data_IF_662126045898
#
_entry.id   IF_662126045898
#
_cell.length_a   1.000
_cell.length_b   1.000
_cell.length_c   1.000
_cell.angle_alpha   90.00
_cell.angle_beta   90.00
_cell.angle_gamma   90.00
#
_symmetry.space_group_name_H-M   'P 1'
#
loop_
_entity.id
_entity.type
_entity.pdbx_description
1 polymer ?
#
# COMPACT_ATOMS: atom_id res chain seq x y z
N UNK A 1 26.48 -1.79 -3.69
CA UNK A 1 25.44 -0.51 -4.37
C UNK A 1 25.62 -0.01 -5.35
N UNK A 2 25.42 -0.23 -6.85
CA UNK A 2 25.94 0.07 -7.94
C UNK A 2 25.50 1.44 -7.80
N UNK A 3 26.24 2.36 -8.20
CA UNK A 3 26.26 4.17 -8.47
C UNK A 3 25.13 4.12 -9.64
N UNK A 4 24.02 4.18 -8.96
CA UNK A 4 22.71 4.04 -10.21
C UNK A 4 22.28 5.54 -9.94
N UNK A 5 22.69 6.18 -11.35
CA UNK A 5 22.62 7.98 -11.86
C UNK A 5 21.39 8.08 -11.56
N UNK A 6 19.98 7.33 -11.89
CA UNK A 6 18.91 7.33 -11.86
C UNK A 6 17.99 7.00 -10.41
N UNK A 7 17.50 8.55 -9.71
CA UNK A 7 16.46 7.80 -8.22
C UNK A 7 15.27 8.01 -8.70
N UNK A 8 14.23 7.89 -8.10
CA UNK A 8 12.92 7.88 -8.41
C UNK A 8 12.22 8.18 -7.05
N UNK A 9 11.07 8.88 -6.55
CA UNK A 9 10.55 8.40 -5.02
C UNK A 9 8.80 9.23 -5.31
N UNK A 10 8.13 7.96 -4.79
CA UNK A 10 6.64 8.10 -4.38
C UNK A 10 6.70 8.27 -3.32
N UNK A 11 7.44 8.17 -1.99
CA UNK A 11 7.39 8.15 -0.22
C UNK A 11 7.22 8.94 0.34
N UNK A 12 7.07 10.37 -0.48
CA UNK A 12 7.28 11.56 -0.21
C UNK A 12 6.89 12.68 -0.95
N UNK A 13 7.15 13.79 -1.33
CA UNK A 13 7.13 14.43 -2.67
C UNK A 13 7.66 14.01 -3.82
N UNK A 14 6.99 14.09 -5.20
CA UNK A 14 7.57 13.17 -5.96
C UNK A 14 8.53 13.69 -6.54
N UNK A 15 9.55 12.79 -6.40
CA UNK A 15 11.45 13.33 -7.00
C UNK A 15 11.72 12.40 -7.78
N UNK A 16 12.62 12.89 -8.43
CA UNK A 16 13.33 12.36 -9.81
C UNK A 16 14.85 12.90 -9.12
N UNK A 17 16.32 11.94 -9.01
CA UNK A 17 17.50 12.41 -9.03
C UNK A 17 18.13 11.62 -9.97
N UNK A 18 19.40 12.48 -10.14
CA UNK A 18 20.50 12.40 -11.06
C UNK A 18 21.85 12.35 -10.40
N UNK A 19 22.49 11.27 -10.22
CA UNK A 19 23.60 10.88 -9.80
C UNK A 19 23.26 11.90 -8.22
N UNK A 20 22.67 11.32 -7.22
CA UNK A 20 22.32 12.04 -6.45
C UNK A 20 21.46 13.39 -6.62
N UNK A 21 21.51 14.14 -7.46
CA UNK A 21 20.93 15.44 -7.50
C UNK A 21 19.45 15.68 -7.69
N UNK A 22 18.97 16.41 -6.92
CA UNK A 22 17.28 16.90 -7.13
C UNK A 22 16.86 17.07 -8.99
N UNK A 23 16.15 16.63 -9.36
CA UNK A 23 16.03 17.33 -10.72
C UNK A 23 14.90 17.87 -10.87
N UNK A 24 14.04 19.27 -11.44
CA UNK A 24 13.13 19.82 -11.64
C UNK A 24 12.14 18.95 -12.52
N UNK A 25 11.07 18.58 -11.69
CA UNK A 25 9.91 17.97 -13.13
C UNK A 25 9.10 18.54 -13.84
N UNK A 26 8.52 20.42 -13.67
CA UNK A 26 8.01 20.74 -14.07
C UNK A 26 6.98 20.88 -13.59
N UNK A 27 5.80 21.12 -14.23
CA UNK A 27 4.28 21.45 -13.39
C UNK A 27 3.48 20.00 -13.39
N UNK A 28 2.59 20.39 -12.18
CA UNK A 28 1.74 19.63 -11.70
C UNK A 28 1.56 18.43 -13.13
N UNK A 29 0.70 18.83 -13.58
CA UNK A 29 0.54 17.59 -14.87
C UNK A 29 1.63 16.63 -15.39
N UNK A 30 2.45 17.28 -15.54
CA UNK A 30 3.70 16.50 -15.97
C UNK A 30 4.27 15.94 -15.01
N UNK A 31 4.71 16.62 -13.55
CA UNK A 31 4.90 15.48 -12.42
C UNK A 31 3.91 14.23 -12.39
N UNK A 32 2.02 14.83 -12.17
CA UNK A 32 1.14 13.36 -12.41
C UNK A 32 1.41 12.75 -13.63
N UNK A 33 1.75 12.48 -14.85
CA UNK A 33 2.04 12.06 -15.80
C UNK A 33 3.01 10.99 -15.59
N UNK A 34 4.22 11.70 -14.96
CA UNK A 34 5.46 11.27 -14.26
C UNK A 34 5.27 9.65 -13.01
N UNK A 35 4.20 10.60 -12.04
CA UNK A 35 3.88 9.47 -11.29
C UNK A 35 2.89 8.21 -11.51
N UNK A 36 1.95 8.82 -12.63
CA UNK A 36 1.30 7.74 -12.87
C UNK A 36 2.24 6.17 -13.74
N UNK A 37 3.31 6.65 -14.11
CA UNK A 37 4.01 5.81 -15.08
C UNK A 37 4.67 5.29 -14.34
N UNK A 38 5.44 6.04 -12.99
CA UNK A 38 5.92 5.30 -11.91
C UNK A 38 5.46 4.24 -10.76
N UNK A 39 3.98 4.62 -10.97
CA UNK A 39 3.01 3.45 -10.06
C UNK A 39 3.13 2.67 -11.04
N UNK A 40 2.72 2.57 -12.30
CA UNK A 40 3.06 1.65 -13.22
C UNK A 40 4.50 1.02 -13.70
N UNK A 41 5.15 1.43 -12.79
CA UNK A 41 7.03 0.71 -13.62
C UNK A 41 6.90 -0.31 -13.86
N UNK A 42 8.07 -0.40 -15.24
CA UNK A 42 8.24 -1.22 -15.87
C UNK A 42 6.71 -1.86 -16.71
N UNK A 43 5.66 -1.34 -17.13
CA UNK A 43 4.39 -1.95 -17.17
C UNK A 43 3.74 -0.22 -18.81
N UNK A 44 3.38 -0.89 -19.43
CA UNK A 44 2.94 0.45 -20.75
C UNK A 44 1.18 0.87 -19.73
N UNK A 45 1.33 2.45 -19.93
CA UNK A 45 0.42 3.16 -19.51
C UNK A 45 -0.27 3.58 -20.76
N UNK A 46 -1.54 3.30 -20.67
CA UNK A 46 -2.26 3.91 -22.19
C UNK A 46 -2.26 5.67 -22.08
N UNK A 47 -2.30 5.98 -23.08
CA UNK A 47 -2.25 8.08 -22.86
C UNK A 47 -3.54 8.34 -22.43
N UNK A 48 -4.71 7.48 -23.41
CA UNK A 48 -6.13 7.95 -22.11
C UNK A 48 -6.00 7.67 -20.87
N UNK A 49 -5.47 6.65 -20.01
CA UNK A 49 -5.01 6.66 -18.62
C UNK A 49 -4.45 7.82 -17.86
N UNK A 50 -3.40 8.32 -18.71
CA UNK A 50 -2.40 9.68 -18.51
C UNK A 50 -3.33 10.73 -18.62
N UNK A 51 -4.30 11.01 -19.46
CA UNK A 51 -5.08 11.74 -19.63
C UNK A 51 -5.94 11.81 -18.50
N UNK A 52 -6.58 10.86 -18.00
CA UNK A 52 -7.64 10.69 -17.07
C UNK A 52 -7.27 10.92 -15.51
N UNK A 53 -5.42 10.10 -15.10
CA UNK A 53 -4.88 11.18 -14.48
C UNK A 53 -4.54 12.39 -13.88
N UNK A 54 -4.24 13.28 -15.11
CA UNK A 54 -3.53 14.52 -15.03
C UNK A 54 -4.98 15.56 -15.40
N UNK A 55 -6.30 15.45 -15.87
CA UNK A 55 -7.57 16.26 -15.88
C UNK A 55 -8.39 15.20 -15.30
N UNK A 56 -8.33 14.34 -14.98
CA UNK A 56 -9.44 13.66 -13.68
C UNK A 56 -11.07 13.31 -15.21
N UNK A 57 -12.53 13.67 -14.52
CA UNK A 57 -13.42 14.11 -15.36
C UNK A 57 -13.65 15.11 -16.80
N UNK A 58 -12.26 15.86 -16.71
CA UNK A 58 -13.04 17.34 -17.58
C UNK A 58 -11.48 17.51 -18.34
N UNK A 59 -11.36 16.72 -19.61
CA UNK A 59 -10.07 16.58 -19.89
C UNK A 59 -10.68 17.69 -21.54
N UNK A 60 -9.48 18.90 -21.39
CA UNK A 60 -9.29 20.10 -22.63
C UNK A 60 -9.28 19.19 -23.74
N UNK A 61 -9.57 19.29 -24.61
CA UNK A 61 -9.78 19.22 -26.10
C UNK A 61 -8.36 18.76 -26.60
N UNK A 62 -7.18 19.31 -26.02
CA UNK A 62 -6.08 18.84 -26.68
C UNK A 62 -5.16 18.05 -25.31
N UNK A 63 -5.81 17.27 -24.27
CA UNK A 63 -4.88 16.48 -23.20
C UNK A 63 -4.21 15.68 -24.25
N UNK A 64 -4.58 15.25 -24.92
CA UNK A 64 -3.26 14.03 -25.48
C UNK A 64 -2.72 14.67 -26.37
N UNK A 65 -2.46 15.76 -26.82
CA UNK A 65 -1.46 16.79 -27.09
C UNK A 65 -0.59 16.88 -26.26
N UNK A 66 -0.84 17.40 -25.03
CA UNK A 66 -0.14 17.77 -23.86
C UNK A 66 0.09 16.63 -23.30
N UNK A 67 -0.02 15.25 -22.77
CA UNK A 67 0.78 14.08 -22.87
C UNK A 67 1.92 14.07 -23.43
N UNK A 68 1.89 14.36 -25.03
CA UNK A 68 2.52 14.37 -25.93
C UNK A 68 3.63 14.98 -25.69
N UNK A 69 3.76 16.80 -25.12
CA UNK A 69 4.41 17.38 -24.53
C UNK A 69 5.20 17.26 -23.36
N UNK A 70 4.16 16.62 -22.38
CA UNK A 70 5.15 16.37 -21.20
C UNK A 70 6.27 14.60 -21.21
N UNK A 71 5.63 13.93 -22.15
CA UNK A 71 6.61 12.74 -22.11
C UNK A 71 7.63 13.44 -22.93
N UNK A 72 7.84 14.69 -23.82
CA UNK A 72 9.36 14.58 -24.58
C UNK A 72 9.79 16.10 -23.73
N UNK A 73 9.43 16.37 -22.56
CA UNK A 73 9.89 17.65 -22.05
C UNK A 73 10.69 15.89 -20.83
N UNK A 74 9.78 15.31 -20.19
CA UNK A 74 10.59 14.67 -19.37
C UNK A 74 11.67 13.65 -20.36
N UNK A 75 11.32 13.35 -21.28
CA UNK A 75 13.03 12.98 -22.02
C UNK A 75 13.76 13.59 -22.19
N UNK A 76 13.97 14.82 -22.44
CA UNK A 76 14.78 15.83 -22.13
C UNK A 76 15.47 16.00 -20.81
N UNK A 77 14.81 15.52 -19.75
CA UNK A 77 15.20 15.90 -18.95
C UNK A 77 16.13 14.33 -18.22
N UNK A 78 15.74 13.50 -18.75
CA UNK A 78 16.76 12.10 -18.95
C UNK A 78 17.67 11.65 -19.99
N UNK A 79 17.48 12.52 -20.99
CA UNK A 79 18.67 12.95 -21.54
C UNK A 79 19.78 13.69 -21.32
N UNK A 80 19.43 14.73 -20.48
CA UNK A 80 20.32 15.72 -19.94
C UNK A 80 20.88 15.08 -18.31
N UNK A 81 20.46 13.37 -18.38
CA UNK A 81 21.37 12.84 -16.94
C UNK A 81 21.96 11.67 -17.55
N UNK A 82 22.51 11.85 -19.47
CA UNK A 82 22.94 10.81 -20.10
C UNK A 82 22.55 9.16 -19.78
N UNK A 83 21.53 9.28 -19.47
CA UNK A 83 20.49 7.85 -19.84
C UNK A 83 19.86 8.02 -21.13
N UNK A 84 19.49 7.04 -22.46
CA UNK A 84 18.75 6.73 -23.01
C UNK A 84 17.34 7.06 -22.48
N UNK A 85 17.20 8.28 -22.59
CA UNK A 85 15.42 8.70 -22.55
C UNK A 85 14.38 7.42 -23.21
N UNK A 86 14.79 7.24 -24.16
CA UNK A 86 14.18 6.59 -24.97
C UNK A 86 13.81 4.81 -24.56
N UNK A 87 15.01 4.93 -23.98
CA UNK A 87 15.31 3.12 -23.48
C UNK A 87 14.39 3.45 -22.09
N UNK A 88 14.88 4.42 -21.51
CA UNK A 88 13.98 4.63 -20.02
C UNK A 88 12.02 4.58 -19.97
N UNK A 89 12.55 6.09 -20.92
CA UNK A 89 10.80 6.48 -20.78
C UNK A 89 10.17 6.22 -22.79
N UNK A 90 9.77 4.85 -22.66
CA UNK A 90 9.55 4.20 -24.30
C UNK A 90 8.08 4.59 -24.43
N UNK A 91 8.05 4.89 -25.71
CA UNK A 91 7.23 4.79 -26.88
C UNK A 91 6.18 2.72 -26.60
N UNK A 92 4.91 2.33 -25.81
CA UNK A 92 4.81 0.78 -25.78
C UNK A 92 3.39 1.00 -25.98
N UNK A 93 2.58 0.51 -27.30
CA UNK A 93 1.11 0.48 -27.09
C UNK A 93 0.52 -0.19 -25.78
N UNK A 94 -0.20 0.30 -25.75
CA UNK A 94 -1.24 1.52 -26.08
C UNK A 94 -0.90 2.83 -25.25
N UNK A 95 0.69 2.96 -25.27
CA UNK A 95 1.21 4.84 -25.01
C UNK A 95 2.46 4.51 -24.50
N UNK A 96 2.81 4.75 -23.37
CA UNK A 96 4.15 4.61 -22.17
C UNK A 96 4.55 4.20 -21.35
N UNK A 97 5.91 3.80 -21.26
CA UNK A 97 6.73 2.87 -20.44
C UNK A 97 7.64 3.30 -19.64
N UNK A 98 7.52 3.33 -18.29
CA UNK A 98 9.11 4.15 -17.93
C UNK A 98 10.07 3.07 -17.39
N UNK A 99 10.79 2.06 -18.01
CA UNK A 99 11.21 1.46 -17.08
C UNK A 99 12.60 1.74 -16.28
N UNK A 100 12.26 0.91 -15.18
CA UNK A 100 13.31 1.61 -13.77
C UNK A 100 13.96 0.41 -13.45
N UNK A 101 15.24 0.47 -13.05
CA UNK A 101 15.82 -0.72 -12.92
C UNK A 101 15.68 -0.73 -11.05
N UNK A 102 15.65 -2.23 -10.76
CA UNK A 102 15.96 -2.34 -9.26
C UNK A 102 16.70 -1.49 -8.45
N UNK A 103 16.05 -1.32 -7.12
CA UNK A 103 16.76 -0.34 -6.34
C UNK A 103 16.78 1.70 -6.78
N UNK A 104 16.57 1.56 -7.70
CA UNK A 104 16.26 3.52 -8.58
C UNK A 104 14.94 3.85 -7.98
N UNK A 105 13.74 3.12 -6.97
CA UNK A 105 12.73 3.05 -6.64
C UNK A 105 12.64 3.12 -5.06
N UNK A 106 12.24 4.25 -4.88
CA UNK A 106 12.44 4.07 -2.91
C UNK A 106 11.20 3.39 -2.86
N UNK A 107 9.85 2.91 -3.38
CA UNK A 107 8.78 1.76 -3.54
C UNK A 107 9.51 0.51 -3.77
N UNK A 108 10.32 0.79 -4.41
CA UNK A 108 10.73 -1.20 -4.46
C UNK A 108 12.18 -1.37 -3.43
N UNK A 109 12.96 -0.45 -3.08
CA UNK A 109 13.56 -0.89 -1.93
C UNK A 109 12.95 -0.79 -0.53
N UNK A 110 11.82 -0.37 -0.66
CA UNK A 110 10.91 -0.09 0.29
C UNK A 110 10.34 -2.14 0.89
N UNK A 111 10.07 -2.19 -0.63
CA UNK A 111 9.24 -3.54 -0.53
C UNK A 111 10.94 -4.68 -0.76
N UNK A 112 11.78 -4.63 -0.82
CA UNK A 112 12.67 -5.59 -1.29
C UNK A 112 13.00 -5.80 0.72
N UNK A 113 13.40 -4.41 1.51
CA UNK A 113 13.31 -4.45 3.01
C UNK A 113 12.35 -4.51 3.49
N UNK A 114 11.39 -4.48 3.48
CA UNK A 114 10.62 -4.78 3.94
C UNK A 114 10.44 -6.74 4.16
N UNK A 115 10.50 -7.37 2.54
CA UNK A 115 10.38 -8.58 2.27
C UNK A 115 11.53 -9.63 2.91
N UNK A 116 12.55 -9.19 3.02
CA UNK A 116 14.05 -9.33 3.80
C UNK A 116 13.45 -9.48 5.14
N UNK A 117 13.02 -8.23 5.92
CA UNK A 117 12.30 -8.49 7.41
C UNK A 117 11.63 -9.63 7.92
N UNK A 118 10.64 -9.47 6.92
CA UNK A 118 9.43 -10.81 7.17
C UNK A 118 10.19 -12.12 6.74
N UNK A 119 11.24 -12.16 6.28
CA UNK A 119 11.96 -13.64 5.68
C UNK A 119 12.81 -13.94 7.19
N UNK A 120 13.32 -12.97 7.66
CA UNK A 120 14.36 -13.19 8.85
C UNK A 120 13.87 -13.02 9.98
N UNK A 121 12.51 -12.89 9.99
CA UNK A 121 11.23 -12.42 11.43
C UNK A 121 10.41 -14.30 10.84
N UNK A 122 10.22 -14.24 10.11
CA UNK A 122 9.59 -16.31 9.92
C UNK A 122 10.94 -17.60 9.96
N UNK A 123 12.17 -16.85 9.92
CA UNK A 123 13.10 -17.80 10.44
C UNK A 123 13.97 -17.54 11.76
N UNK A 124 12.99 -16.53 12.88
CA UNK A 124 13.34 -16.45 14.18
C UNK A 124 14.59 -15.58 14.27
N UNK A 125 15.38 -14.35 12.96
CA UNK A 125 16.55 -13.89 13.38
C UNK A 125 15.85 -12.58 13.27
N UNK A 126 15.31 -11.95 14.22
CA UNK A 126 14.94 -10.66 14.99
C UNK A 126 15.56 -9.53 15.07
N UNK A 127 16.94 -9.60 14.99
CA UNK A 127 17.71 -8.68 14.65
C UNK A 127 17.69 -8.02 13.41
N UNK A 128 17.97 -8.92 12.52
CA UNK A 128 18.15 -8.74 11.02
C UNK A 128 16.53 -8.58 10.68
N UNK A 129 15.75 -8.95 11.00
CA UNK A 129 14.11 -8.58 10.55
C UNK A 129 14.10 -6.96 11.33
N UNK A 130 14.60 -6.58 12.30
CA UNK A 130 14.32 -5.03 12.60
C UNK A 130 15.58 -4.07 12.26
N UNK A 131 16.43 -4.99 11.71
CA UNK A 131 17.12 -3.86 10.91
C UNK A 131 16.69 -3.82 9.04
N UNK A 132 15.92 -4.72 8.51
CA UNK A 132 15.71 -4.50 7.69
C UNK A 132 14.35 -3.87 7.78
N UNK A 133 13.18 -3.95 8.29
CA UNK A 133 12.16 -3.55 8.44
C UNK A 133 12.87 -2.00 8.79
N UNK A 134 13.87 -1.67 9.81
CA UNK A 134 13.96 -0.31 9.83
C UNK A 134 14.44 0.32 8.83
N UNK A 135 15.30 -0.25 7.66
CA UNK A 135 15.58 0.12 6.58
C UNK A 135 14.08 0.89 5.34
N UNK A 136 13.13 -0.19 5.78
CA UNK A 136 12.15 0.07 4.58
C UNK A 136 11.57 1.09 4.88
N UNK A 137 11.49 1.30 6.44
CA UNK A 137 10.81 2.40 7.52
C UNK A 137 11.68 3.89 6.52
N UNK A 138 12.83 3.97 6.70
CA UNK A 138 14.13 4.85 5.79
C UNK A 138 12.93 5.74 4.89
N UNK A 139 13.11 4.46 3.62
CA UNK A 139 12.47 5.18 2.47
C UNK A 139 11.41 5.70 2.45
N UNK A 140 11.36 6.08 3.41
CA UNK A 140 9.80 7.24 3.60
C UNK A 140 10.23 8.77 4.08
N UNK A 141 9.75 9.44 3.08
CA UNK A 141 10.21 10.86 3.29
C UNK A 141 9.26 11.81 3.73
N UNK A 142 7.81 11.41 3.67
CA UNK A 142 6.53 12.46 4.22
C UNK A 142 5.31 11.23 3.54
N UNK A 143 4.12 12.11 3.26
CA UNK A 143 3.21 11.50 2.84
C UNK A 143 3.23 11.03 1.58
N UNK A 144 2.65 10.37 0.60
CA UNK A 144 2.82 9.70 -0.98
C UNK A 144 2.16 10.25 -1.39
N UNK A 145 3.01 11.18 -2.49
CA UNK A 145 2.84 11.96 -3.62
C UNK A 145 2.63 13.27 -2.90
N UNK A 146 3.07 14.15 -1.95
CA UNK A 146 2.37 15.18 -1.37
C UNK A 146 2.27 16.28 -2.10
N UNK A 147 3.08 16.50 -3.34
CA UNK A 147 2.52 17.61 -3.97
C UNK A 147 2.53 16.84 -4.87
N UNK A 148 1.18 16.16 -4.99
CA UNK A 148 0.26 16.25 -6.18
C UNK A 148 -1.21 15.58 -5.08
N UNK A 149 -1.22 16.05 -3.60
CA UNK A 149 -2.94 15.36 -3.03
C UNK A 149 -3.88 15.68 -3.92
N UNK A 150 -3.90 17.53 -4.47
CA UNK A 150 -5.19 17.60 -5.30
C UNK A 150 -5.37 16.55 -6.46
N UNK A 151 -4.79 15.24 -6.94
CA UNK A 151 -5.18 14.44 -8.08
C UNK A 151 -5.64 13.51 -7.09
N UNK A 152 -6.85 12.73 -7.51
CA UNK A 152 -7.40 11.76 -7.44
C UNK A 152 -6.92 10.57 -7.30
N UNK A 153 -5.87 10.29 -8.13
CA UNK A 153 -5.84 8.88 -8.43
C UNK A 153 -4.33 8.85 -6.97
N UNK A 154 -4.12 9.88 -6.71
CA UNK A 154 -2.82 9.91 -5.44
C UNK A 154 -3.36 9.45 -4.10
N UNK A 155 -5.09 9.76 -3.57
CA UNK A 155 -5.38 9.60 -2.46
C UNK A 155 -5.78 7.93 -2.44
N UNK A 156 -6.27 7.06 -3.52
CA UNK A 156 -6.56 5.91 -3.63
C UNK A 156 -5.22 4.88 -3.11
N UNK A 157 -3.64 5.73 -4.14
CA UNK A 157 -2.38 5.06 -3.75
C UNK A 157 -1.96 4.92 -2.69
N UNK A 158 -1.84 6.38 -2.33
CA UNK A 158 -1.52 6.74 -0.64
C UNK A 158 -2.04 5.88 -0.06
N UNK A 159 -3.42 5.07 0.62
CA UNK A 159 -4.13 5.13 1.57
C UNK A 159 -3.62 3.28 1.74
N UNK A 160 -3.43 2.75 0.01
CA UNK A 160 -3.08 1.38 -0.13
C UNK A 160 -1.70 1.16 0.73
N UNK A 161 -0.48 2.00 0.19
CA UNK A 161 0.49 2.21 1.02
C UNK A 161 0.94 2.39 2.45
N UNK A 162 -0.09 3.12 2.93
CA UNK A 162 -0.08 3.43 4.25
C UNK A 162 -0.86 1.89 5.08
N UNK A 163 -1.46 1.05 4.30
CA UNK A 163 -1.65 -0.61 4.65
C UNK A 163 -0.09 -0.84 5.26
N UNK A 164 0.33 -0.83 4.01
CA UNK A 164 1.80 -1.48 3.90
C UNK A 164 3.08 -0.71 5.28
N UNK A 165 3.04 0.52 5.31
CA UNK A 165 3.79 0.86 5.98
C UNK A 165 3.05 0.38 7.61
N UNK A 166 2.00 0.75 7.92
CA UNK A 166 1.38 0.06 9.10
C UNK A 166 1.71 -1.25 9.78
N UNK A 167 1.88 -1.80 8.56
CA UNK A 167 2.29 -3.44 8.74
C UNK A 167 3.54 -3.50 9.10
N UNK A 168 4.71 -2.70 8.38
CA UNK A 168 5.83 -2.60 8.74
C UNK A 168 6.21 -2.04 9.90
N UNK A 169 6.10 -0.92 10.15
CA UNK A 169 5.94 -0.66 11.40
C UNK A 169 5.55 -1.50 12.72
N UNK A 170 4.43 -2.35 12.50
CA UNK A 170 3.93 -3.28 13.31
C UNK A 170 4.70 -4.62 13.43
N UNK A 171 5.10 -4.88 12.16
CA UNK A 171 6.36 -6.14 12.70
C UNK A 171 7.66 -5.89 13.03
N UNK A 172 8.10 -4.39 12.46
CA UNK A 172 9.47 -3.56 13.39
C UNK A 172 8.84 -4.03 14.79
N UNK A 173 7.77 -3.50 15.37
CA UNK A 173 7.56 -3.52 17.25
C UNK A 173 7.82 -4.94 16.82
N UNK A 174 7.16 -6.06 16.62
CA UNK A 174 7.11 -7.35 17.09
C UNK A 174 8.38 -7.88 16.99
N UNK A 175 9.71 -7.74 15.88
CA UNK A 175 11.11 -7.87 16.42
C UNK A 175 11.70 -7.13 17.33
N UNK A 176 11.27 -5.93 17.47
CA UNK A 176 11.95 -5.32 18.73
C UNK A 176 11.68 -5.95 19.85
N UNK A 177 10.19 -6.37 20.49
CA UNK A 177 10.05 -6.89 21.32
C UNK A 177 10.27 -7.93 21.31
N UNK A 178 10.36 -9.26 20.47
CA UNK A 178 11.33 -10.42 20.29
C UNK A 178 12.28 -10.56 20.71
N UNK A 179 13.43 -9.58 20.44
CA UNK A 179 14.64 -8.83 20.93
C UNK A 179 14.80 -8.49 22.24
N UNK A 180 13.58 -8.31 23.33
CA UNK A 180 13.22 -7.94 24.99
C UNK A 180 13.49 -6.35 24.72
N UNK A 181 13.29 -5.45 23.75
CA UNK A 181 13.52 -4.23 23.78
C UNK A 181 11.98 -3.29 23.72
N UNK A 182 11.57 -3.84 23.88
CA UNK A 182 10.01 -3.92 23.89
C UNK A 182 9.99 -2.18 24.92
N UNK A 183 10.53 -2.16 25.66
CA UNK A 183 10.49 -0.03 26.62
C UNK A 183 11.02 0.55 25.27
N UNK A 184 11.59 0.18 24.30
CA UNK A 184 12.33 1.25 23.27
C UNK A 184 10.83 1.68 22.01
N UNK A 185 10.60 1.00 22.04
CA UNK A 185 9.12 0.74 20.76
C UNK A 185 8.23 1.73 21.54
N UNK A 186 7.83 1.73 22.99
CA UNK A 186 6.45 2.52 23.37
C UNK A 186 6.30 4.12 23.01
N UNK A 187 7.02 4.71 22.56
CA UNK A 187 7.14 5.70 22.81
C UNK A 187 6.70 6.31 21.13
N UNK A 188 6.89 5.36 20.07
CA UNK A 188 7.11 5.26 18.82
C UNK A 188 5.15 4.96 18.41
N UNK A 189 5.17 3.67 19.00
CA UNK A 189 3.96 3.27 19.44
C UNK A 189 2.70 4.03 19.69
N UNK A 190 2.74 4.77 20.71
CA UNK A 190 2.02 5.97 21.14
C UNK A 190 1.45 6.88 20.18
N UNK A 191 2.67 7.38 19.50
CA UNK A 191 2.76 8.31 18.71
C UNK A 191 1.75 7.43 16.98
N UNK A 192 1.97 6.72 16.58
CA UNK A 192 1.43 5.67 15.31
C UNK A 192 0.10 5.29 16.27
N UNK A 193 -0.14 4.59 17.64
CA UNK A 193 -1.62 5.05 17.89
C UNK A 193 -2.64 5.87 17.61
N UNK A 194 -2.07 7.03 18.20
CA UNK A 194 -2.72 8.31 18.01
C UNK A 194 -2.95 8.96 16.32
N UNK A 195 -1.44 8.56 15.21
CA UNK A 195 -2.43 8.74 14.25
C UNK A 195 -2.84 7.99 13.41
N UNK A 196 -3.08 6.40 13.96
CA UNK A 196 -3.97 5.08 13.21
C UNK A 196 -5.30 4.76 14.21
N UNK A 197 -5.89 5.61 15.32
CA UNK A 197 -6.13 5.29 16.55
C UNK A 197 -7.27 3.72 16.06
N UNK A 198 -7.88 3.38 14.72
CA UNK A 198 -8.75 2.45 14.46
C UNK A 198 -7.60 1.31 14.11
N UNK A 199 -6.37 1.31 13.89
CA UNK A 199 -5.62 0.43 13.66
C UNK A 199 -5.24 -0.69 14.65
N UNK A 200 -6.18 -1.62 15.17
CA UNK A 200 -6.25 -2.61 16.10
C UNK A 200 -5.03 -3.41 16.05
N UNK A 201 -3.80 -3.83 15.05
CA UNK A 201 -2.58 -4.38 15.46
C UNK A 201 -1.91 -3.62 16.32
N UNK A 202 -1.54 -1.99 15.68
CA UNK A 202 -0.58 -0.97 16.28
C UNK A 202 -1.00 -1.12 17.99
N UNK A 203 -2.08 -0.91 18.14
CA UNK A 203 -2.63 -1.11 19.95
C UNK A 203 -2.11 -2.74 20.31
N UNK A 204 -2.06 -3.70 19.38
CA UNK A 204 -1.20 -4.82 20.17
C UNK A 204 -0.64 -4.97 20.41
N UNK A 205 0.60 -4.06 19.56
CA UNK A 205 1.97 -3.88 20.20
C UNK A 205 2.24 -3.24 20.93
N UNK A 206 1.28 -2.47 20.93
CA UNK A 206 1.27 -1.47 22.09
C UNK A 206 1.62 -2.09 23.52
N UNK A 207 0.03 -2.76 23.91
CA UNK A 207 -0.39 -3.21 24.63
C UNK A 207 0.66 -4.45 25.11
N UNK A 208 1.19 -5.03 24.28
CA UNK A 208 2.37 -5.90 24.47
C UNK A 208 3.77 -5.52 25.38
N UNK A 209 4.18 -4.29 24.49
CA UNK A 209 5.27 -3.51 24.55
C UNK A 209 5.24 -2.91 26.35
N UNK A 210 3.89 -2.67 26.68
CA UNK A 210 3.51 -2.36 28.05
C UNK A 210 3.86 -3.46 29.06
N UNK A 211 3.39 -4.39 28.49
CA UNK A 211 3.02 -5.80 29.47
C UNK A 211 4.48 -6.30 29.39
N UNK A 212 5.28 -6.41 28.82
CA UNK A 212 6.87 -7.09 28.33
C UNK A 212 7.54 -6.06 29.52
N UNK A 213 7.46 -4.68 29.44
CA UNK A 213 8.39 -3.83 30.27
C UNK A 213 7.73 -3.43 31.77
N UNK A 214 7.00 -4.63 31.82
CA UNK A 214 6.59 -4.91 33.49
C UNK A 214 5.65 -3.44 34.03
N UNK A 215 4.83 -3.05 32.53
CA UNK A 215 3.64 -1.20 33.26
C UNK A 215 2.83 -2.14 32.83
N UNK A 216 1.81 -2.83 33.78
CA UNK A 216 0.22 -3.86 33.52
C UNK A 216 -0.44 -2.61 33.70
N UNK A 217 -0.81 -1.90 34.65
CA UNK A 217 -1.23 -0.68 34.58
C UNK A 217 -1.59 -0.14 33.36
N UNK A 218 -0.80 0.66 32.70
CA UNK A 218 -0.39 0.86 31.13
C UNK A 218 -0.70 0.10 30.11
N UNK A 219 -0.61 -0.81 30.53
CA UNK A 219 -0.91 -2.25 29.04
C UNK A 219 -2.72 -2.25 29.45
N UNK A 220 -3.03 -2.31 30.70
CA UNK A 220 -4.89 -2.42 30.90
C UNK A 220 -5.44 -0.84 30.66
N UNK A 221 -4.61 0.16 30.38
CA UNK A 221 -5.37 1.74 30.29
C UNK A 221 -5.55 1.46 28.48
N UNK A 222 -3.71 1.16 27.83
CA UNK A 222 -4.38 1.18 26.53
C UNK A 222 -5.26 0.18 25.89
N UNK A 223 -5.69 -0.73 26.04
CA UNK A 223 -6.50 -1.79 25.97
C UNK A 223 -8.05 -0.73 25.98
N UNK A 224 -8.10 0.24 27.46
CA UNK A 224 -9.42 0.68 27.69
C UNK A 224 -9.73 1.78 26.69
N UNK A 225 -8.38 2.22 26.58
CA UNK A 225 -8.41 3.75 25.69
C UNK A 225 -9.05 2.98 24.00
N UNK A 226 -8.50 2.00 23.72
CA UNK A 226 -8.70 1.27 22.40
C UNK A 226 -9.75 1.21 22.54
N UNK A 227 -10.66 0.53 23.45
CA UNK A 227 -12.02 0.20 23.51
C UNK A 227 -12.71 1.69 23.65
N UNK A 228 -12.69 2.15 24.09
CA UNK A 228 -12.85 3.52 24.22
C UNK A 228 -13.54 3.78 22.60
N UNK A 229 -12.47 4.35 21.68
CA UNK A 229 -12.12 4.99 20.45
C UNK A 229 -12.67 4.11 19.42
N UNK A 230 -13.05 2.41 19.62
CA UNK A 230 -13.87 1.93 18.74
C UNK A 230 -15.12 1.94 18.78
N UNK A 231 -15.23 2.07 20.10
CA UNK A 231 -16.81 2.25 20.57
C UNK A 231 -17.51 3.46 20.17
N UNK A 232 -17.05 4.31 20.59
CA UNK A 232 -17.37 5.61 20.57
C UNK A 232 -17.01 6.05 18.91
N UNK A 233 -16.30 5.96 18.38
CA UNK A 233 -15.88 6.19 16.90
C UNK A 233 -16.95 5.36 15.90
N UNK A 234 -16.57 4.13 15.90
CA UNK A 234 -16.86 2.77 14.91
C UNK A 234 -18.25 2.24 15.51
N UNK A 235 -18.43 2.57 16.82
CA UNK A 235 -19.69 1.41 17.37
C UNK A 235 -19.34 -0.08 17.51
N UNK A 236 -18.40 -0.22 17.46
CA UNK A 236 -17.77 -1.85 17.16
C UNK A 236 -16.71 -2.43 18.71
N UNK A 237 -16.56 -3.63 18.72
CA UNK A 237 -15.83 -3.98 20.30
C UNK A 237 -14.69 -4.63 19.35
N UNK A 238 -13.30 -4.46 20.20
CA UNK A 238 -12.54 -4.89 19.91
C UNK A 238 -12.76 -6.39 19.25
N UNK A 239 -11.34 -6.53 18.30
CA UNK A 239 -11.44 -8.02 17.99
C UNK A 239 -10.99 -8.59 18.53
N UNK A 240 -10.75 -10.32 18.37
CA UNK A 240 -10.78 -11.20 19.13
C UNK A 240 -8.85 -11.02 19.87
N UNK A 241 -7.70 -10.44 18.33
CA UNK A 241 -6.63 -10.80 19.16
C UNK A 241 -6.33 -9.70 20.37
N UNK A 242 -6.99 -8.76 20.38
CA UNK A 242 -7.02 -7.56 21.30
C UNK A 242 -7.87 -7.75 22.91
N UNK A 243 -8.98 -8.94 22.77
CA UNK A 243 -9.69 -9.32 23.68
C UNK A 243 -8.67 -10.43 24.10
N UNK A 244 -8.36 -11.40 23.74
CA UNK A 244 -7.36 -12.21 24.08
C UNK A 244 -6.35 -11.94 24.69
N UNK A 245 -5.56 -11.18 24.16
CA UNK A 245 -4.45 -10.02 24.82
C UNK A 245 -4.90 -9.70 26.65
N UNK A 246 -5.61 -8.78 26.12
CA UNK A 246 -6.32 -7.95 27.21
C UNK A 246 -6.49 -9.47 28.38
N UNK A 247 -7.34 -10.27 28.27
CA UNK A 247 -7.35 -11.70 29.35
C UNK A 247 -6.45 -12.16 29.95
N UNK A 248 -5.33 -12.41 29.19
CA UNK A 248 -4.12 -13.02 29.28
C UNK A 248 -3.14 -12.08 30.39
N UNK A 249 -3.28 -10.79 30.08
CA UNK A 249 -2.66 -9.77 31.16
C UNK A 249 -3.52 -9.50 32.51
N UNK A 250 -4.68 -9.70 32.67
CA UNK A 250 -5.46 -9.40 33.29
C UNK A 250 -5.10 -10.95 34.76
N UNK A 251 -4.83 -11.95 34.12
CA UNK A 251 -4.52 -12.75 34.38
C UNK A 251 -3.04 -13.07 34.63
N UNK A 252 -1.94 -12.47 34.32
CA UNK A 252 -0.38 -12.37 34.49
C UNK A 252 0.23 -13.52 33.73
N UNK A 253 0.07 -13.87 32.53
CA UNK A 253 0.06 -14.79 31.81
C UNK A 253 1.41 -14.12 31.29
N UNK A 254 2.27 -15.05 31.14
CA UNK A 254 3.61 -14.68 30.25
C UNK A 254 3.17 -15.03 28.61
N UNK A 255 3.68 -13.87 27.98
CA UNK A 255 3.52 -13.59 26.61
C UNK A 255 4.84 -14.09 25.85
N UNK A 256 3.88 -15.58 24.93
CA UNK A 256 5.61 -15.69 23.66
C UNK A 256 5.54 -14.88 22.20
N UNK A 257 6.41 -14.16 22.93
CA UNK A 257 6.74 -12.78 21.99
C UNK A 257 7.00 -13.32 20.29
N UNK A 258 8.46 -14.37 20.49
CA UNK A 258 8.77 -14.84 19.52
C UNK A 258 7.94 -15.89 18.63
N UNK A 259 7.45 -16.72 18.87
CA UNK A 259 6.08 -17.25 18.43
C UNK A 259 4.86 -16.51 17.66
N UNK A 260 4.53 -15.37 18.18
CA UNK A 260 3.75 -14.72 17.93
C UNK A 260 4.44 -13.61 16.81
N UNK A 261 5.97 -13.30 16.73
CA UNK A 261 6.54 -12.47 15.56
C UNK A 261 6.58 -13.61 14.66
N UNK A 262 7.25 -14.76 14.83
CA UNK A 262 7.32 -15.72 13.66
C UNK A 262 5.73 -16.15 12.84
N UNK A 263 5.26 -15.79 14.01
CA UNK A 263 3.16 -16.61 13.16
C UNK A 263 3.28 -15.41 12.09
N UNK A 264 3.16 -14.11 12.65
CA UNK A 264 2.71 -12.89 11.65
C UNK A 264 3.74 -13.18 10.61
N UNK A 265 4.90 -12.95 10.51
CA UNK A 265 6.00 -13.13 9.55
C UNK A 265 5.52 -14.48 8.52
N UNK A 266 4.99 -15.33 8.90
CA UNK A 266 4.75 -16.66 8.30
C UNK A 266 3.28 -16.56 7.38
N UNK A 267 2.75 -15.85 8.16
CA UNK A 267 0.95 -15.57 7.30
C UNK A 267 1.14 -14.20 6.41
N UNK A 268 2.33 -13.31 6.91
CA UNK A 268 2.76 -11.95 5.83
C UNK A 268 3.15 -12.49 4.64
N UNK A 269 4.20 -13.67 4.49
CA UNK A 269 4.56 -13.91 3.58
C UNK A 269 4.34 -15.17 2.51
N UNK A 270 2.95 -16.33 3.19
CA UNK A 270 2.47 -16.58 2.59
C UNK A 270 0.90 -15.36 1.33
N UNK A 271 0.71 -14.49 1.99
CA UNK A 271 0.41 -13.39 1.37
C UNK A 271 0.78 -13.03 0.40
N UNK A 272 2.37 -12.36 1.03
CA UNK A 272 2.95 -12.02 -0.17
C UNK A 272 4.11 -12.18 -1.27
N UNK A 273 4.33 -14.06 -1.02
CA UNK A 273 4.87 -14.80 -2.24
C UNK A 273 4.38 -14.94 -3.29
N UNK A 274 3.12 -14.89 -3.27
CA UNK A 274 2.46 -14.81 -4.49
C UNK A 274 1.90 -13.73 -5.46
N UNK A 275 2.65 -12.38 -4.80
CA UNK A 275 2.91 -10.86 -5.70
C UNK A 275 4.22 -10.58 -5.83
N UNK A 276 5.03 -10.73 -5.05
CA UNK A 276 6.48 -10.31 -5.20
C UNK A 276 7.23 -11.36 -6.82
N UNK A 277 6.71 -12.43 -6.85
CA UNK A 277 7.13 -13.63 -8.26
C UNK A 277 6.85 -13.26 -9.17
N UNK A 278 5.08 -12.88 -8.99
CA UNK A 278 4.46 -12.56 -10.32
C UNK A 278 4.07 -11.05 -10.90
N UNK A 279 3.96 -11.02 -12.08
CA UNK A 279 3.86 -10.22 -12.76
C UNK A 279 1.94 -9.86 -12.30
N UNK A 280 1.62 -8.50 -12.14
CA UNK A 280 0.33 -8.47 -12.00
C UNK A 280 -0.72 -8.96 -12.67
N UNK A 281 -0.19 -9.56 -13.92
CA UNK A 281 -0.63 -10.27 -15.16
C UNK A 281 -1.02 -11.48 -14.93
N UNK A 282 -1.18 -11.98 -13.54
CA UNK A 282 -1.63 -13.22 -12.94
C UNK A 282 -2.74 -13.14 -12.01
N UNK A 283 -3.08 -12.11 -11.54
CA UNK A 283 -4.24 -11.64 -10.77
C UNK A 283 -5.65 -11.61 -11.37
N UNK A 284 -6.94 -11.88 -10.92
CA UNK A 284 -7.97 -11.47 -11.52
C UNK A 284 -8.88 -11.50 -10.44
N UNK A 285 -10.38 -10.85 -10.27
CA UNK A 285 -11.19 -10.96 -9.63
C UNK A 285 -12.64 -12.82 -10.76
N UNK A 286 -12.48 -13.50 -10.23
CA UNK A 286 -13.43 -14.16 -10.82
C UNK A 286 -15.46 -13.89 -10.24
N UNK A 287 -15.96 -13.63 -11.34
CA UNK A 287 -17.84 -13.16 -10.97
C UNK A 287 -18.30 -14.27 -10.47
N UNK A 288 -20.00 -14.38 -9.89
CA UNK A 288 -20.08 -14.82 -10.26
C UNK A 288 -20.69 -16.26 -10.91
N UNK A 289 -20.29 -15.85 -12.51
CA UNK A 289 -20.84 -16.67 -13.88
C UNK A 289 -19.50 -16.95 -14.02
N UNK A 290 -18.51 -16.80 -13.05
CA UNK A 290 -17.30 -18.03 -13.34
C UNK A 290 -16.50 -16.87 -14.04
N UNK A 291 -16.58 -15.45 -15.13
CA UNK A 291 -15.97 -14.94 -15.78
C UNK A 291 -14.61 -14.27 -14.93
N UNK A 292 -13.66 -14.41 -15.45
CA UNK A 292 -11.94 -13.55 -14.80
C UNK A 292 -11.91 -12.44 -15.35
N UNK A 293 -11.65 -11.59 -14.65
CA UNK A 293 -11.16 -9.83 -14.54
C UNK A 293 -10.17 -9.84 -14.34
N UNK A 294 -9.18 -9.55 -14.99
CA UNK A 294 -7.68 -9.22 -14.81
C UNK A 294 -7.54 -8.39 -14.06
N UNK A 295 -6.46 -8.40 -13.39
CA UNK A 295 -6.61 -7.08 -12.16
C UNK A 295 -5.29 -6.36 -13.66
N UNK A 296 -5.93 -4.89 -13.67
CA UNK A 296 -4.61 -4.13 -14.31
C UNK A 296 -3.74 -3.32 -13.18
N UNK A 297 -2.69 -3.15 -13.77
CA UNK A 297 -1.24 -2.56 -13.15
C UNK A 297 -2.19 -1.46 -12.13
N UNK A 298 -0.72 -0.78 -11.26
CA UNK A 298 -1.10 -0.04 -10.46
C UNK A 298 -2.57 0.31 -9.66
N UNK A 299 -3.86 0.51 -10.95
CA UNK A 299 -5.07 0.54 -10.19
C UNK A 299 -6.13 -0.20 -10.89
N UNK A 300 -7.14 -0.70 -10.81
CA UNK A 300 -8.56 -1.71 -11.44
C UNK A 300 -9.76 -1.11 -10.64
N UNK A 301 -10.27 -0.15 -11.16
CA UNK A 301 -11.11 0.31 -11.40
C UNK A 301 -12.44 -0.15 -11.77
N UNK A 302 -13.15 -0.53 -10.39
CA UNK A 302 -14.74 -1.20 -10.07
C UNK A 302 -15.75 -0.12 -10.21
N UNK A 303 -16.66 -0.16 -11.00
CA UNK A 303 -18.16 1.11 -11.01
C UNK A 303 -18.60 1.24 -12.48
N UNK A 304 -19.88 1.93 -11.95
CA UNK A 304 -21.00 1.37 -13.31
C UNK A 304 -20.47 2.68 -14.61
N UNK A 305 -20.19 3.28 -14.64
CA UNK A 305 -19.25 4.50 -16.14
C UNK A 305 -18.40 3.52 -16.50
N UNK A 306 -18.68 3.22 -18.12
CA UNK A 306 -17.98 2.54 -19.25
C UNK A 306 -16.15 2.90 -19.37
N UNK A 307 -15.95 4.13 -18.43
CA UNK A 307 -14.57 4.30 -18.01
C UNK A 307 -14.20 3.45 -16.89
N UNK A 308 -14.60 2.84 -16.18
CA UNK A 308 -14.24 1.60 -15.39
C UNK A 308 -13.03 0.98 -16.30
N UNK A 309 -12.12 -0.01 -15.12
CA UNK A 309 -11.47 -1.13 -15.97
C UNK A 309 -12.82 -2.71 -15.81
N UNK A 310 -13.12 -2.46 -14.96
CA UNK A 310 -14.50 -3.34 -14.45
C UNK A 310 -16.13 -2.50 -14.59
N UNK A 311 -16.72 -3.16 -15.28
CA UNK A 311 -17.80 -2.84 -15.63
C UNK A 311 -19.05 -3.45 -14.81
N UNK A 312 -20.20 -2.83 -14.38
CA UNK A 312 -21.03 -3.14 -13.87
C UNK A 312 -22.44 -2.33 -13.96
N UNK A 313 -23.35 -2.79 -14.68
CA UNK A 313 -24.27 -2.02 -15.32
C UNK A 313 -25.55 -2.00 -14.37
N UNK A 314 -25.12 -1.67 -13.24
CA UNK A 314 -26.28 -1.57 -12.29
C UNK A 314 -26.68 -0.57 -11.93
N UNK A 315 -28.01 0.04 -11.67
CA UNK A 315 -28.23 1.43 -11.12
C UNK A 315 -28.03 1.50 -9.41
N UNK A 316 -28.04 0.57 -8.87
CA UNK A 316 -27.30 0.64 -7.08
C UNK A 316 -25.72 0.73 -7.08
N UNK A 317 -24.92 0.29 -7.94
CA UNK A 317 -23.93 0.66 -8.26
C UNK A 317 -23.09 1.93 -8.41
N UNK A 318 -22.22 2.92 -7.93
CA UNK A 318 -21.70 4.14 -7.42
C UNK A 318 -20.95 3.98 -9.26
N UNK A 319 -21.13 5.43 -9.53
CA UNK A 319 -20.15 5.45 -10.89
C UNK A 319 -18.45 5.08 -11.16
N UNK A 320 -17.96 5.43 -10.17
CA UNK A 320 -17.18 4.46 -9.52
C UNK A 320 -16.93 4.28 -8.15
N UNK A 321 -16.89 2.94 -8.08
CA UNK A 321 -17.67 2.62 -6.77
C UNK A 321 -16.49 1.38 -5.70
N UNK A 322 -15.13 1.62 -6.25
CA UNK A 322 -13.83 0.93 -5.85
C UNK A 322 -13.32 0.66 -6.37
N UNK A 323 -11.76 0.73 -6.37
CA UNK A 323 -10.07 0.64 -6.70
C UNK A 323 -9.95 -0.52 -6.13
N UNK A 324 -8.92 -1.85 -6.90
CA UNK A 324 -7.82 -2.66 -6.05
C UNK A 324 -6.36 -2.27 -6.53
N UNK A 325 -5.66 -1.74 -5.60
CA UNK A 325 -4.53 -1.15 -6.22
C UNK A 325 -3.50 -2.07 -5.92
N UNK A 326 -2.09 -2.06 -7.12
CA UNK A 326 -1.36 -3.32 -6.57
C UNK A 326 -0.05 -1.92 -6.18
N UNK A 327 0.59 -2.50 -4.78
CA UNK A 327 1.21 -2.04 -4.25
C UNK A 327 2.31 -2.23 -4.63
N UNK A 328 2.78 -3.11 -4.91
CA UNK A 328 3.85 -3.77 -5.63
C UNK A 328 4.17 -4.97 -4.34
N UNK A 329 3.95 -4.91 -3.06
CA UNK A 329 3.88 -6.07 -1.83
C UNK A 329 2.73 -6.78 -1.73
N UNK A 330 1.26 -6.03 -1.84
CA UNK A 330 0.05 -6.47 -1.47
C UNK A 330 -0.89 -5.79 -2.43
N UNK A 331 -2.00 -6.42 -2.36
CA UNK A 331 -3.65 -5.78 -3.56
C UNK A 331 -4.55 -5.44 -2.31
N UNK A 332 -4.84 -3.92 -1.97
CA UNK A 332 -5.46 -3.08 -1.18
C UNK A 332 -7.08 -2.82 -2.01
N UNK A 333 -7.82 -3.51 -1.67
CA UNK A 333 -9.16 -2.52 -2.27
C UNK A 333 -9.82 -1.34 -1.51
N UNK A 334 -9.83 -0.66 -1.94
CA UNK A 334 -10.86 0.89 -1.39
C UNK A 334 -12.25 1.42 -1.88
N UNK A 335 -13.23 1.36 -0.75
CA UNK A 335 -14.08 1.95 -1.01
C UNK A 335 -14.12 3.61 -1.72
N UNK A 336 -14.89 3.79 -2.97
CA UNK A 336 -14.46 5.15 -3.33
C UNK A 336 -15.62 5.65 -2.66
N UNK A 337 -15.98 6.09 -1.67
CA UNK A 337 -17.11 6.47 -0.83
C UNK A 337 -18.53 6.09 -1.41
N UNK A 338 -18.89 5.07 -2.20
CA UNK A 338 -19.60 4.58 -2.82
C UNK A 338 -21.06 4.67 -2.16
N UNK A 339 -22.21 4.65 -2.29
CA UNK A 339 -23.58 4.97 -1.79
C UNK A 339 -23.67 3.76 -0.75
N UNK A 340 -23.37 2.23 -1.39
CA UNK A 340 -23.66 1.02 -0.75
C UNK A 340 -22.54 0.27 -0.23
N UNK A 341 -21.04 0.56 -0.36
CA UNK A 341 -20.15 0.19 0.36
C UNK A 341 -20.02 -1.02 -0.47
N UNK A 342 -18.87 -1.32 -0.37
CA UNK A 342 -17.81 -2.57 -0.14
C UNK A 342 -18.04 -3.84 0.64
N UNK A 343 -17.80 -4.59 0.88
CA UNK A 343 -18.38 -6.10 1.60
C UNK A 343 -17.06 -6.88 1.12
N UNK A 344 -16.19 -7.18 2.44
CA UNK A 344 -15.46 -8.06 2.40
C UNK A 344 -15.44 -9.05 3.40
N UNK A 345 -15.72 -10.35 2.78
CA UNK A 345 -15.93 -11.65 3.49
C UNK A 345 -17.43 -11.79 4.40
N UNK A 346 -18.47 -10.88 3.98
CA UNK A 346 -19.25 -10.13 4.02
C UNK A 346 -19.56 -9.43 5.61
N UNK A 347 -18.63 -8.68 5.69
CA UNK A 347 -18.41 -7.51 6.57
C UNK A 347 -18.10 -6.04 5.75
N UNK A 348 -18.72 -5.10 5.80
CA UNK A 348 -18.32 -3.76 5.37
C UNK A 348 -16.73 -3.48 5.69
N UNK A 349 -16.46 -2.94 4.59
CA UNK A 349 -15.29 -2.18 4.41
C UNK A 349 -15.20 -0.75 4.87
N UNK A 350 -14.26 -0.69 5.59
CA UNK A 350 -13.79 0.81 6.54
C UNK A 350 -12.28 1.06 6.26
N UNK A 351 -11.73 2.02 5.48
CA UNK A 351 -12.21 2.04 3.75
C UNK A 351 -11.21 1.62 3.04
N UNK A 352 -10.45 0.43 3.51
CA UNK A 352 -9.61 0.11 2.60
C UNK A 352 -9.32 -1.75 3.34
N UNK A 353 -9.10 -2.58 2.55
CA UNK A 353 -8.67 -3.62 3.26
C UNK A 353 -7.58 -4.41 2.21
N UNK A 354 -6.29 -5.04 2.93
CA UNK A 354 -5.51 -6.03 2.38
C UNK A 354 -6.31 -6.95 1.61
N UNK A 355 -6.45 -7.21 0.56
CA UNK A 355 -6.97 -9.03 -0.11
C UNK A 355 -5.86 -10.08 -0.06
N UNK A 356 -6.43 -10.87 0.39
CA UNK A 356 -6.25 -12.68 0.15
C UNK A 356 -6.73 -13.43 -0.35
N UNK A 357 -6.13 -14.47 -1.38
CA UNK A 357 -6.27 -15.24 -2.31
C UNK A 357 -7.64 -16.04 -1.80
N UNK A 358 -8.19 -16.02 -2.38
CA UNK A 358 -9.74 -16.77 -1.97
C UNK A 358 -10.68 -15.43 -1.53
N UNK A 359 -10.38 -14.58 -0.77
CA UNK A 359 -11.22 -13.26 -0.32
C UNK A 359 -12.21 -13.07 -1.74
N UNK A 360 -13.89 -13.10 -0.92
CA UNK A 360 -14.91 -12.58 -1.11
C UNK A 360 -15.52 -11.20 -1.07
N UNK A 361 -15.66 -10.75 -2.18
CA UNK A 361 -16.11 -9.22 -2.29
C UNK A 361 -17.55 -8.81 -2.81
N UNK A 362 -18.28 -8.69 -2.35
CA UNK A 362 -19.45 -7.86 -2.45
C UNK A 362 -19.91 -6.31 -2.73
N UNK A 363 -20.41 -6.19 -3.94
CA UNK A 363 -20.74 -4.98 -4.51
C UNK A 363 -21.95 -4.74 -4.86
N UNK A 364 -22.77 -4.12 -3.91
CA UNK A 364 -24.35 -4.30 -4.18
C UNK A 364 -25.07 -5.75 -4.51
N UNK A 365 -24.62 -6.37 -3.91
CA UNK A 365 -24.75 -8.25 -4.75
C UNK A 365 -23.83 -8.89 -5.90
N UNK A 366 -23.52 -8.18 -6.57
CA UNK A 366 -22.27 -8.38 -7.32
C UNK A 366 -21.33 -9.13 -6.34
N UNK A 367 -21.10 -10.91 -6.52
CA UNK A 367 -20.30 -11.37 -5.87
C UNK A 367 -18.74 -11.87 -6.61
N UNK A 368 -17.93 -11.06 -6.26
CA UNK A 368 -16.29 -12.02 -6.54
C UNK A 368 -15.59 -12.53 -5.22
N UNK A 369 -14.63 -13.28 -6.17
CA UNK A 369 -13.79 -14.01 -5.53
C UNK A 369 -11.99 -13.63 -6.34
N UNK A 370 -11.55 -12.97 -5.14
CA UNK A 370 -10.02 -12.54 -5.75
C UNK A 370 -9.23 -13.96 -5.68
N UNK A 371 -8.69 -13.76 -6.96
CA UNK A 371 -7.55 -15.39 -7.27
C UNK A 371 -6.28 -14.74 -7.64
N UNK A 372 -5.36 -15.02 -6.90
CA UNK A 372 -3.74 -15.13 -7.11
C UNK A 372 -3.59 -16.36 -7.55
N UNK A 373 -3.73 -16.12 -9.11
CA UNK A 373 -3.11 -17.22 -10.43
C UNK A 373 -1.59 -17.62 -9.66
N UNK A 374 -1.72 -19.33 -9.99
CA UNK A 374 -0.07 -20.12 -9.59
C UNK A 374 0.81 -19.93 -10.08
#
# INVERSE_FOLDING_TARGET
MGDSRLGFGLLGPLSMTVAGAAVGLGTPKQRAVLAMLLINRNRAVSTESLVNAAWDQAPAPAARASVHSYVSNLRRILDSAEADARAVLASAPPGYRLNVADGECDLDRFIVEKTNGMQAAAAGQFEQASSHLSAALAEWRGPVLDDLRDFAFVDAFATALMEDKVGTHTARAEAEIACGRGYAVIGELEQLAAEHPYREPLWAQLITAYYVAERQSDALEAYRRLKTVLSEDLGIDPGPTIEGLHVRILRQQPLDTEQAAKTTAARTLATTHTASTRKSALCSLRDAAGRRHPLQAGATRIGRLADNDIVINDAAVSRHHAVIIDTGSSFVIADLRSANGVLLQGRRLHPTATLADGDHISICGHEFTFELQP
#
